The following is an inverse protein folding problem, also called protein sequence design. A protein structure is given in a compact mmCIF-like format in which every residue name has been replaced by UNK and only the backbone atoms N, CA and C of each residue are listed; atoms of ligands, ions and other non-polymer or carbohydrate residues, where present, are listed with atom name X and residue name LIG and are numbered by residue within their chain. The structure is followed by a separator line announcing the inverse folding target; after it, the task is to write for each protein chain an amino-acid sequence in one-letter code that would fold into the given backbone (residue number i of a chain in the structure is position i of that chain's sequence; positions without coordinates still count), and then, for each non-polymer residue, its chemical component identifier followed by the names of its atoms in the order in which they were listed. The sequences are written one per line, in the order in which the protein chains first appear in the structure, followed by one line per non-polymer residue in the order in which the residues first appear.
data_IF_739143741002
#
_entry.id   IF_739143741002
#
_cell.length_a   1.000
_cell.length_b   1.000
_cell.length_c   1.000
_cell.angle_alpha   90.00
_cell.angle_beta   90.00
_cell.angle_gamma   90.00
#
_symmetry.space_group_name_H-M   'P 1'
#
loop_
_entity.id
_entity.type
_entity.pdbx_description
1 polymer ?
#
# COMPACT_ATOMS: atom_id res chain seq x y z
N UNK A 1 19.79 9.55 9.39
CA UNK A 1 19.12 8.42 8.48
C UNK A 1 18.24 8.78 8.67
N UNK A 2 17.19 9.32 7.49
CA UNK A 2 15.95 9.80 7.55
C UNK A 2 15.41 8.14 7.32
N UNK A 3 14.41 7.99 8.58
CA UNK A 3 13.68 6.07 8.80
C UNK A 3 13.26 6.18 7.02
N UNK A 4 13.49 5.32 6.52
CA UNK A 4 12.02 4.71 5.47
C UNK A 4 10.75 4.53 6.09
N UNK A 5 10.06 5.57 5.80
CA UNK A 5 8.93 5.30 5.98
C UNK A 5 8.43 4.41 4.86
N UNK A 6 7.73 3.13 5.22
CA UNK A 6 7.66 2.07 4.16
C UNK A 6 6.24 2.59 3.80
N UNK A 7 5.86 3.25 2.59
CA UNK A 7 5.14 3.84 1.75
C UNK A 7 3.77 2.72 2.11
N UNK A 8 3.97 1.96 2.00
CA UNK A 8 2.82 0.43 2.51
C UNK A 8 2.02 0.93 3.64
N UNK A 9 3.10 1.19 4.88
CA UNK A 9 2.88 2.20 6.07
C UNK A 9 1.90 3.02 6.32
N UNK A 10 2.36 4.38 5.26
CA UNK A 10 1.73 5.22 5.03
C UNK A 10 0.10 5.28 4.58
N UNK A 11 0.42 4.04 3.09
CA UNK A 11 -1.18 3.80 2.65
C UNK A 11 -2.27 3.36 3.43
N UNK A 12 -1.72 2.22 4.60
CA UNK A 12 -2.42 1.64 5.89
C UNK A 12 -2.71 2.45 6.72
N UNK A 13 -2.11 3.57 7.15
CA UNK A 13 -2.61 4.53 7.57
C UNK A 13 -3.89 5.33 7.18
N UNK A 14 -3.27 5.87 6.35
CA UNK A 14 -4.76 6.55 5.31
C UNK A 14 -5.70 6.00 4.88
N UNK A 15 -5.63 4.36 4.62
CA UNK A 15 -6.68 3.78 5.04
C UNK A 15 -8.04 3.52 6.31
N UNK A 16 -7.03 3.74 7.46
CA UNK A 16 -7.62 3.66 8.98
C UNK A 16 -8.17 4.82 8.68
N UNK A 17 -7.61 6.23 8.47
CA UNK A 17 -8.16 7.45 8.23
C UNK A 17 -9.62 7.76 7.48
N UNK A 18 -9.53 7.23 6.40
CA UNK A 18 -10.93 7.35 5.21
C UNK A 18 -11.80 6.77 6.16
N UNK A 19 -11.80 4.95 6.54
CA UNK A 19 -12.96 4.25 7.03
C UNK A 19 -13.57 4.77 8.61
N UNK A 20 -12.49 5.69 9.63
CA UNK A 20 -13.17 6.59 10.49
C UNK A 20 -13.73 7.78 10.41
N UNK A 21 -13.21 8.16 8.67
CA UNK A 21 -14.13 9.51 8.31
C UNK A 21 -15.59 8.84 7.74
N UNK A 22 -15.61 7.68 7.04
CA UNK A 22 -16.72 7.10 6.44
C UNK A 22 -17.96 6.90 7.75
N UNK A 23 -17.50 6.15 9.23
CA UNK A 23 -17.83 6.47 10.39
C UNK A 23 -18.76 7.13 10.64
N UNK A 24 -18.26 8.58 10.35
CA UNK A 24 -18.44 9.82 11.39
C UNK A 24 -18.93 10.67 10.20
N UNK A 25 -18.99 10.66 9.22
CA UNK A 25 -19.78 11.58 8.10
C UNK A 25 -20.84 10.80 7.23
N UNK A 26 -22.15 11.04 6.87
CA UNK A 26 -22.77 10.82 5.80
C UNK A 26 -22.45 12.04 4.64
N UNK A 27 -21.92 13.35 4.81
CA UNK A 27 -21.50 13.48 3.50
C UNK A 27 -20.35 13.42 3.26
N UNK A 28 -20.58 13.34 1.85
CA UNK A 28 -19.51 13.16 0.73
C UNK A 28 -18.68 11.82 0.82
N UNK A 29 -19.96 10.54 1.65
CA UNK A 29 -19.65 9.61 1.35
C UNK A 29 -18.91 8.82 0.27
N UNK A 30 -19.44 8.68 -0.56
CA UNK A 30 -19.44 8.52 -2.21
C UNK A 30 -18.03 8.84 -2.47
N UNK A 31 -17.45 9.98 -2.66
CA UNK A 31 -16.23 10.39 -2.46
C UNK A 31 -14.84 9.99 -1.93
N UNK A 32 -15.52 9.72 -0.66
CA UNK A 32 -14.82 8.68 0.14
C UNK A 32 -14.30 7.40 0.19
N UNK A 33 -15.61 6.72 -1.00
CA UNK A 33 -15.89 5.46 -0.99
C UNK A 33 -15.13 5.28 -2.46
N UNK A 34 -14.61 6.35 -2.94
CA UNK A 34 -13.94 6.00 -4.40
C UNK A 34 -12.41 6.14 -4.11
N UNK A 35 -12.33 7.51 -2.99
CA UNK A 35 -10.80 7.27 -2.50
C UNK A 35 -10.14 6.13 -1.62
N UNK A 36 -11.23 5.53 -0.91
CA UNK A 36 -10.46 3.93 -0.61
C UNK A 36 -10.10 3.35 -1.55
N UNK A 37 -11.48 3.01 -2.71
CA UNK A 37 -10.87 1.92 -3.52
C UNK A 37 -10.08 2.35 -4.25
N UNK A 38 -9.62 3.69 -4.47
CA UNK A 38 -8.24 3.78 -5.28
C UNK A 38 -6.99 3.01 -4.10
N UNK A 39 -7.21 3.54 -3.05
CA UNK A 39 -6.03 3.41 -2.14
C UNK A 39 -5.63 1.66 -1.85
N UNK A 40 -7.43 1.07 -1.89
CA UNK A 40 -6.71 -0.38 -2.05
C UNK A 40 -6.17 -0.98 -2.91
N UNK A 41 -6.83 -0.41 -4.18
CA UNK A 41 -5.90 -0.82 -5.32
C UNK A 41 -4.46 -0.57 -5.80
N UNK A 42 -4.00 1.02 -4.89
CA UNK A 42 -2.25 0.90 -4.42
C UNK A 42 -2.09 0.03 -3.70
N UNK A 43 -2.48 -0.11 -2.30
CA UNK A 43 -2.06 -0.85 -1.57
C UNK A 43 -1.79 -2.47 -1.59
N UNK A 44 -2.97 -3.07 -2.61
CA UNK A 44 -2.49 -4.54 -3.35
C UNK A 44 -1.49 -4.09 -4.51
N UNK A 45 -1.13 -3.35 -5.06
CA UNK A 45 -0.21 -3.24 -6.22
C UNK A 45 1.05 -3.38 -5.57
N UNK A 46 1.05 -2.36 -4.15
CA UNK A 46 2.62 -2.11 -3.78
C UNK A 46 2.76 -3.59 -2.85
N UNK A 47 1.41 -4.54 -2.11
CA UNK A 47 1.94 -5.60 -1.67
C UNK A 47 2.29 -6.68 -2.81
N UNK A 48 1.31 -6.55 -3.80
CA UNK A 48 2.19 -7.50 -5.30
C UNK A 48 3.39 -7.38 -5.46
N UNK A 49 3.99 -5.40 -5.29
CA UNK A 49 5.47 -5.43 -5.92
C UNK A 49 6.44 -5.98 -4.77
N UNK A 50 5.70 -6.32 -3.40
CA UNK A 50 6.92 -6.85 -2.56
C UNK A 50 7.67 -8.22 -2.61
N UNK A 51 6.77 -9.71 -2.90
CA UNK A 51 7.11 -10.43 -3.79
C UNK A 51 8.09 -10.50 -4.73
N UNK A 52 7.64 -9.86 -5.81
CA UNK A 52 8.04 -9.60 -7.15
C UNK A 52 9.59 -8.69 -6.85
N UNK A 53 9.90 -7.77 -6.09
CA UNK A 53 11.27 -7.24 -5.55
C UNK A 53 11.81 -8.37 -4.67
N UNK A 54 11.02 -9.23 -3.68
CA UNK A 54 12.02 -10.33 -3.10
C UNK A 54 12.51 -11.43 -4.12
N UNK A 55 11.56 -12.18 -5.12
CA UNK A 55 11.86 -12.83 -5.92
C UNK A 55 12.81 -12.28 -6.56
N UNK A 56 13.00 -11.16 -7.29
CA UNK A 56 14.33 -10.36 -8.34
C UNK A 56 15.45 -10.95 -7.40
N UNK A 57 15.48 -10.43 -6.14
CA UNK A 57 16.89 -10.37 -5.07
C UNK A 57 16.98 -11.57 -5.32
N UNK A 58 16.38 -12.97 -5.05
CA UNK A 58 16.63 -13.94 -5.17
C UNK A 58 16.87 -14.37 -6.77
N UNK A 59 16.89 -14.61 -7.48
CA UNK A 59 17.12 -14.70 -8.96
C UNK A 59 18.22 -14.23 -8.95
N UNK A 60 18.50 -13.15 -8.88
CA UNK A 60 20.04 -12.31 -8.92
C UNK A 60 20.73 -12.58 -8.20
N UNK A 61 20.66 -13.08 -6.89
CA UNK A 61 22.00 -14.05 -6.12
C UNK A 61 22.17 -15.62 -6.17
N UNK A 62 20.92 -15.85 -7.04
CA UNK A 62 21.29 -17.47 -7.50
C UNK A 62 22.19 -17.30 -9.01
N UNK A 63 21.71 -15.97 -9.90
CA UNK A 63 23.16 -15.94 -10.90
C UNK A 63 24.12 -15.21 -10.79
N UNK A 64 24.52 -14.65 -9.53
CA UNK A 64 25.53 -13.77 -9.55
C UNK A 64 26.73 -15.05 -8.83
N UNK A 65 26.30 -16.15 -8.42
CA UNK A 65 27.23 -17.10 -7.51
C UNK A 65 26.49 -18.66 -8.08
N UNK A 66 27.69 -18.68 -9.12
CA UNK A 66 27.66 -19.87 -9.68
C UNK A 66 28.30 -21.09 -8.90
#
# INVERSE_FOLDING_TARGET
MKPYRSSLAEMLRERQYLLEQLQRTREHRDDLYRRLEDLENRILQEENRGPRTYLDHILHRAQVNP
#
